data_IF_840163204164
#
_entry.id   IF_840163204164
#
_cell.length_a   1.000
_cell.length_b   1.000
_cell.length_c   1.000
_cell.angle_alpha   90.00
_cell.angle_beta   90.00
_cell.angle_gamma   90.00
#
_symmetry.space_group_name_H-M   'P 1'
#
loop_
_entity.id
_entity.type
_entity.pdbx_description
1 polymer ?
#
# COMPACT_ATOMS: atom_id res chain seq x y z
N UNK A 1 -0.90 -10.17 26.68
CA UNK A 1 -0.83 -8.69 26.23
C UNK A 1 -2.45 -8.63 25.96
N UNK A 2 -2.93 -7.66 25.74
CA UNK A 2 -4.20 -7.54 25.06
C UNK A 2 -4.06 -6.56 24.06
N UNK A 3 -4.63 -7.56 23.04
CA UNK A 3 -4.49 -6.84 21.41
C UNK A 3 -5.72 -6.68 21.29
N UNK A 4 -6.17 -5.10 20.49
CA UNK A 4 -7.26 -4.99 19.52
C UNK A 4 -7.13 -5.17 18.42
N UNK A 5 -7.93 -5.86 17.41
CA UNK A 5 -7.96 -6.44 16.01
C UNK A 5 -8.86 -5.26 15.53
N UNK A 6 -8.46 -3.99 14.82
CA UNK A 6 -9.11 -2.89 14.28
C UNK A 6 -9.29 -3.05 12.77
N UNK A 7 -10.63 -2.89 12.22
CA UNK A 7 -11.01 -3.18 10.79
C UNK A 7 -11.96 -3.00 10.41
N UNK A 8 -12.58 -2.58 9.18
CA UNK A 8 -13.76 -1.67 8.65
C UNK A 8 -15.04 -2.49 9.19
N UNK A 9 -15.70 -1.56 9.58
CA UNK A 9 -16.81 -2.34 10.47
C UNK A 9 -18.11 -2.67 9.45
N UNK A 10 -18.03 -1.85 8.33
CA UNK A 10 -18.91 -1.54 6.95
C UNK A 10 -18.66 -2.99 6.40
N UNK A 11 -17.54 -3.70 5.85
CA UNK A 11 -17.16 -4.98 5.74
C UNK A 11 -17.26 -6.15 6.52
N UNK A 12 -17.34 -6.09 7.99
CA UNK A 12 -18.00 -6.76 8.61
C UNK A 12 -19.29 -7.09 8.75
N UNK A 13 -20.29 -6.05 8.05
CA UNK A 13 -21.87 -6.01 8.49
C UNK A 13 -22.48 -6.40 6.66
N UNK A 14 -21.47 -5.81 5.48
CA UNK A 14 -22.08 -6.82 4.25
C UNK A 14 -21.02 -7.99 4.14
N UNK A 15 -21.40 -8.76 3.96
CA UNK A 15 -21.20 -10.25 3.53
C UNK A 15 -19.91 -10.48 3.55
N UNK A 16 -18.81 -9.41 3.57
CA UNK A 16 -17.13 -9.71 2.88
C UNK A 16 -16.57 -10.67 3.87
N UNK A 17 -16.82 -11.85 3.68
CA UNK A 17 -16.10 -13.09 4.28
C UNK A 17 -14.81 -12.72 4.62
N UNK A 18 -14.12 -12.44 3.62
CA UNK A 18 -12.68 -12.12 3.83
C UNK A 18 -12.01 -11.58 4.65
N UNK A 19 -12.16 -9.87 4.93
CA UNK A 19 -12.08 -9.35 6.11
C UNK A 19 -12.05 -10.06 7.61
N UNK A 20 -13.78 -10.72 7.74
CA UNK A 20 -13.69 -11.44 8.73
C UNK A 20 -12.94 -12.70 9.10
N UNK A 21 -13.17 -13.57 7.75
CA UNK A 21 -11.54 -14.77 8.15
C UNK A 21 -10.22 -14.23 8.14
N UNK A 22 -10.34 -12.89 7.90
CA UNK A 22 -8.52 -12.54 8.06
C UNK A 22 -8.51 -12.12 9.84
N UNK A 23 -9.79 -11.41 10.08
CA UNK A 23 -9.90 -11.16 11.46
C UNK A 23 -9.36 -12.29 12.25
N UNK A 24 -10.49 -13.91 11.77
CA UNK A 24 -10.57 -14.52 12.66
C UNK A 24 -9.03 -15.44 12.92
N UNK A 25 -8.60 -15.47 11.51
CA UNK A 25 -7.47 -16.17 11.79
C UNK A 25 -5.88 -15.43 12.79
N UNK A 26 -6.07 -14.40 12.29
CA UNK A 26 -5.56 -13.32 13.16
C UNK A 26 -5.46 -13.47 14.65
N UNK A 27 -6.49 -13.78 15.26
CA UNK A 27 -7.48 -13.65 16.47
C UNK A 27 -6.14 -14.75 17.23
N UNK A 28 -7.17 -15.95 16.32
CA UNK A 28 -6.66 -17.63 16.41
C UNK A 28 -5.39 -17.66 16.87
N UNK A 29 -4.37 -16.65 15.90
CA UNK A 29 -2.54 -16.99 15.68
C UNK A 29 -2.50 -16.21 17.16
N UNK A 30 -2.99 -15.24 17.49
CA UNK A 30 -2.79 -14.45 19.04
C UNK A 30 -2.84 -14.69 20.06
N UNK A 31 -4.57 -15.28 20.35
CA UNK A 31 -5.06 -16.27 21.33
C UNK A 31 -4.38 -17.42 21.64
N UNK A 32 -3.22 -18.32 20.83
CA UNK A 32 -2.93 -19.44 20.99
C UNK A 32 -1.72 -18.94 21.35
N UNK A 33 -0.98 -18.05 21.75
CA UNK A 33 0.29 -17.30 22.21
C UNK A 33 -0.38 -17.42 23.77
N UNK A 34 -1.27 -16.88 24.25
CA UNK A 34 -2.44 -16.43 25.92
C UNK A 34 -2.30 -15.16 25.29
N UNK A 35 -2.59 -14.29 24.22
CA UNK A 35 -3.02 -13.39 24.36
C UNK A 35 -4.38 -13.02 24.50
N UNK A 36 -4.78 -11.64 25.41
CA UNK A 36 -6.25 -11.40 25.50
C UNK A 36 -6.69 -10.71 24.17
N UNK A 37 -7.45 -10.88 23.23
CA UNK A 37 -8.34 -10.25 21.88
C UNK A 37 -9.55 -9.38 22.09
N UNK A 38 -9.32 -8.37 21.91
CA UNK A 38 -10.45 -7.11 21.57
C UNK A 38 -10.99 -7.12 20.16
N UNK A 39 -11.87 -7.44 19.64
CA UNK A 39 -12.51 -7.21 18.24
C UNK A 39 -12.80 -5.68 18.40
N UNK A 40 -12.26 -4.39 17.07
CA UNK A 40 -12.53 -3.01 17.52
C UNK A 40 -13.10 -2.61 15.90
N UNK A 41 -14.45 -2.92 15.76
CA UNK A 41 -14.95 -2.53 14.40
C UNK A 41 -14.88 -1.14 14.68
N UNK A 42 -14.52 -0.41 13.21
CA UNK A 42 -14.14 1.08 13.24
C UNK A 42 -15.57 1.53 11.83
N UNK A 43 -15.93 2.76 12.12
CA UNK A 43 -17.29 3.24 11.29
C UNK A 43 -17.46 4.66 11.38
N UNK A 44 -17.81 4.92 10.25
CA UNK A 44 -18.27 6.69 10.28
C UNK A 44 -18.41 7.67 11.78
N UNK A 45 -19.21 6.48 12.75
CA UNK A 45 -20.02 7.48 13.71
C UNK A 45 -19.13 7.67 15.12
N UNK A 46 -17.79 7.48 14.71
CA UNK A 46 -16.58 7.47 15.63
C UNK A 46 -16.45 7.14 16.95
N UNK A 47 -17.61 6.20 17.35
CA UNK A 47 -17.68 5.46 18.48
C UNK A 47 -16.73 4.55 19.04
N UNK A 48 -16.12 4.22 18.14
CA UNK A 48 -15.14 3.24 17.89
C UNK A 48 -13.81 3.65 18.53
N UNK A 49 -13.78 4.83 18.94
CA UNK A 49 -12.89 5.78 19.66
C UNK A 49 -12.64 5.03 21.06
N UNK A 50 -14.15 5.63 21.31
CA UNK A 50 -14.21 5.48 22.84
C UNK A 50 -14.08 4.19 23.65
N UNK A 51 -15.23 3.18 22.32
CA UNK A 51 -14.51 1.40 22.67
C UNK A 51 -13.41 1.47 22.67
N UNK A 52 -12.14 2.05 21.66
CA UNK A 52 -10.66 1.60 21.66
C UNK A 52 -10.37 1.89 23.04
N UNK A 53 -10.43 3.69 23.68
CA UNK A 53 -10.07 3.97 24.82
C UNK A 53 -10.08 2.98 26.25
N UNK A 54 -11.67 2.74 25.88
CA UNK A 54 -12.17 2.00 27.52
C UNK A 54 -11.31 0.06 27.09
N UNK A 55 -11.11 -0.67 26.13
CA UNK A 55 -10.37 -1.52 25.74
C UNK A 55 -8.50 -1.43 26.44
N UNK A 56 -8.08 -0.54 26.75
CA UNK A 56 -6.91 -0.58 27.39
C UNK A 56 -5.95 -1.79 26.72
N UNK A 57 -6.10 -1.84 25.63
CA UNK A 57 -5.02 -2.36 24.99
C UNK A 57 -3.85 -2.06 24.56
N UNK A 58 -2.56 -3.21 24.76
CA UNK A 58 -1.34 -3.02 25.03
C UNK A 58 -1.10 -2.40 23.22
N UNK A 59 -1.47 -3.34 22.26
CA UNK A 59 -0.95 -3.07 21.11
C UNK A 59 -2.50 -2.78 20.03
N UNK A 60 -2.32 -2.27 19.08
CA UNK A 60 -3.29 -2.25 18.18
C UNK A 60 -2.74 -3.22 17.02
N UNK A 61 -3.87 -4.27 16.86
CA UNK A 61 -3.64 -5.06 15.48
C UNK A 61 -4.17 -4.01 14.28
N UNK A 62 -3.94 -3.24 13.46
CA UNK A 62 -4.60 -2.31 12.32
C UNK A 62 -5.24 -3.21 11.47
N UNK A 63 -5.38 -3.61 10.76
CA UNK A 63 -6.64 -4.05 9.13
C UNK A 63 -7.58 -3.22 8.84
N UNK A 64 -7.62 -1.81 8.91
CA UNK A 64 -8.43 -1.15 8.60
C UNK A 64 -8.02 -0.52 7.63
N UNK A 65 -8.18 -0.97 6.13
CA UNK A 65 -7.52 -0.18 4.86
C UNK A 65 -8.88 0.78 4.37
N UNK A 66 -9.90 0.71 5.04
CA UNK A 66 -11.32 2.28 4.90
C UNK A 66 -12.11 1.84 6.07
N UNK A 67 -12.98 2.93 5.85
CA UNK A 67 -14.26 2.94 6.85
C UNK A 67 -15.16 3.07 6.18
N UNK A 68 -16.25 2.48 6.09
CA UNK A 68 -17.60 2.37 5.42
C UNK A 68 -16.79 2.22 3.80
N UNK A 69 -15.97 1.63 3.21
CA UNK A 69 -15.50 1.51 1.73
C UNK A 69 -14.84 2.76 1.78
N UNK A 70 -14.80 3.82 2.01
CA UNK A 70 -14.01 4.89 1.74
C UNK A 70 -12.36 4.43 2.20
N UNK A 71 -11.46 4.82 1.31
CA UNK A 71 -10.23 4.12 1.40
C UNK A 71 -9.33 5.56 1.95
N UNK A 72 -9.68 6.99 1.68
CA UNK A 72 -9.35 8.48 2.33
C UNK A 72 -9.30 8.57 4.05
N UNK A 73 -10.40 7.35 4.30
CA UNK A 73 -10.49 7.52 5.92
C UNK A 73 -9.22 6.49 6.81
N UNK A 74 -8.41 5.52 5.84
CA UNK A 74 -8.04 4.70 6.59
C UNK A 74 -6.41 5.33 7.50
N UNK A 75 -6.20 6.85 6.55
CA UNK A 75 -5.35 7.43 7.46
C UNK A 75 -5.29 7.89 8.63
N UNK A 76 -6.78 8.96 8.46
CA UNK A 76 -7.46 9.25 9.95
C UNK A 76 -7.68 8.17 11.11
N UNK A 77 -7.44 6.85 10.60
CA UNK A 77 -7.22 5.66 12.05
C UNK A 77 -6.15 5.70 12.34
N UNK A 78 -5.13 5.45 11.70
CA UNK A 78 -3.58 5.49 12.77
C UNK A 78 -3.62 6.77 12.80
N UNK A 79 -3.69 7.78 12.66
CA UNK A 79 -3.76 9.01 13.37
C UNK A 79 -4.38 9.38 14.65
N UNK A 80 -5.59 8.80 15.05
CA UNK A 80 -5.87 8.41 16.27
C UNK A 80 -4.90 7.58 16.81
N UNK A 81 -4.51 6.62 16.75
CA UNK A 81 -3.18 5.88 17.51
C UNK A 81 -2.39 6.61 17.72
N UNK A 82 -1.88 6.84 16.95
CA UNK A 82 -0.93 8.25 17.15
C UNK A 82 -1.23 9.42 18.09
N UNK A 83 -2.68 10.02 18.10
CA UNK A 83 -2.71 10.55 18.80
C UNK A 83 -2.58 10.05 20.57
N UNK A 84 -3.43 8.94 20.61
CA UNK A 84 -3.77 8.11 21.63
C UNK A 84 -2.02 7.63 22.20
N UNK A 85 -1.25 7.71 21.71
CA UNK A 85 0.36 7.07 21.80
C UNK A 85 0.10 5.71 22.11
N UNK A 86 -0.93 5.01 21.57
CA UNK A 86 -0.79 3.49 20.83
C UNK A 86 0.07 3.00 20.32
N UNK A 87 0.55 1.83 20.93
CA UNK A 87 1.33 1.01 19.70
C UNK A 87 0.34 0.14 18.67
N UNK A 88 0.59 0.17 17.71
CA UNK A 88 0.18 -0.10 16.48
C UNK A 88 0.99 -0.95 15.45
N UNK A 89 0.47 -1.98 14.56
CA UNK A 89 0.89 -2.25 13.30
C UNK A 89 0.67 -1.68 12.46
N UNK A 90 1.98 -1.92 11.16
CA UNK A 90 1.79 -1.21 9.95
C UNK A 90 2.86 -0.30 10.19
N UNK A 91 2.13 1.21 8.98
CA UNK A 91 3.45 2.03 8.83
C UNK A 91 2.19 3.35 9.44
N UNK A 92 3.09 4.35 9.42
CA UNK A 92 2.74 5.63 9.65
C UNK A 92 1.54 6.36 9.36
N UNK A 93 0.47 6.74 9.85
CA UNK A 93 -0.86 8.05 9.07
C UNK A 93 0.22 8.82 7.78
N UNK A 94 1.12 8.95 8.37
CA UNK A 94 1.60 9.84 7.16
C UNK A 94 2.18 9.06 5.95
N UNK A 95 2.99 8.28 6.04
CA UNK A 95 3.46 7.07 5.02
C UNK A 95 1.99 6.53 4.06
N UNK A 96 0.92 6.05 5.28
CA UNK A 96 -0.69 5.59 4.15
C UNK A 96 -0.82 6.62 3.99
N UNK A 97 -0.99 7.73 3.78
CA UNK A 97 -1.89 8.99 3.54
C UNK A 97 -0.89 9.12 2.20
N UNK A 98 0.58 9.33 2.11
CA UNK A 98 1.60 9.51 0.99
C UNK A 98 0.89 8.00 -0.53
N UNK A 99 0.96 6.92 0.00
CA UNK A 99 1.39 5.70 -0.46
C UNK A 99 -0.28 5.62 -1.02
N UNK A 100 -0.91 6.12 -0.44
CA UNK A 100 -3.21 5.86 -0.99
C UNK A 100 -2.90 7.22 -2.37
N UNK A 101 -1.92 8.34 -2.22
CA UNK A 101 -1.93 8.72 -3.18
C UNK A 101 -0.61 8.54 -4.85
N UNK A 102 -0.93 7.46 -5.81
CA UNK A 102 -0.33 7.07 -6.52
C UNK A 102 0.78 8.26 -7.06
N UNK A 103 0.08 9.36 -7.67
CA UNK A 103 1.05 10.51 -8.16
C UNK A 103 2.09 10.78 -7.23
N UNK A 104 1.79 11.16 -6.23
CA UNK A 104 2.47 11.31 -5.08
C UNK A 104 3.60 10.67 -4.65
N UNK A 105 3.54 9.11 -4.53
CA UNK A 105 4.71 8.17 -4.72
C UNK A 105 5.49 8.22 -5.89
N UNK A 106 4.60 8.41 -7.02
CA UNK A 106 5.67 8.71 -8.38
C UNK A 106 6.20 9.57 -8.22
N UNK A 107 6.04 10.74 -8.14
CA UNK A 107 6.98 12.23 -8.29
C UNK A 107 7.86 11.58 -7.07
N UNK A 108 7.94 11.45 -5.63
CA UNK A 108 8.86 11.29 -4.97
C UNK A 108 9.93 10.45 -5.60
N UNK A 109 9.45 9.06 -5.89
CA UNK A 109 10.47 8.16 -6.58
C UNK A 109 10.85 8.73 -7.22
N UNK A 110 10.57 8.90 -8.51
CA UNK A 110 11.28 9.59 -10.04
C UNK A 110 11.51 11.08 -9.53
N UNK A 111 11.90 11.90 -8.58
CA UNK A 111 13.07 12.85 -7.95
C UNK A 111 14.24 12.26 -7.11
N UNK A 112 13.89 10.98 -6.46
CA UNK A 112 14.82 10.03 -6.06
C UNK A 112 16.03 9.27 -7.27
N UNK A 113 15.08 9.66 -8.32
CA UNK A 113 16.28 8.51 -9.60
C UNK A 113 15.72 7.23 -9.73
N UNK A 114 14.55 6.61 -9.03
CA UNK A 114 14.25 5.41 -9.09
C UNK A 114 13.13 5.31 -10.52
N UNK A 115 12.96 3.63 -11.00
CA UNK A 115 12.34 3.57 -12.74
C UNK A 115 10.69 3.90 -12.28
N UNK A 116 10.20 5.05 -12.19
CA UNK A 116 9.02 4.79 -12.16
C UNK A 116 8.24 5.35 -13.81
N UNK A 117 7.12 4.86 -14.14
CA UNK A 117 6.67 4.60 -15.65
C UNK A 117 6.11 6.43 -16.01
N UNK A 118 6.59 6.82 -17.18
CA UNK A 118 6.13 8.43 -16.91
C UNK A 118 4.41 8.23 -16.88
N UNK A 119 4.26 9.25 -16.16
CA UNK A 119 2.93 9.33 -15.43
C UNK A 119 2.45 11.01 -15.61
N UNK A 120 0.82 11.32 -15.37
CA UNK A 120 0.12 12.39 -15.29
C UNK A 120 -0.84 12.20 -14.52
N UNK A 121 -1.18 13.14 -13.94
CA UNK A 121 -2.86 13.21 -13.19
C UNK A 121 -3.61 14.23 -14.52
N UNK A 122 -4.93 13.96 -14.34
CA UNK A 122 -5.52 14.38 -15.22
C UNK A 122 -6.90 14.23 -14.24
N UNK A 123 -7.31 15.87 -14.39
CA UNK A 123 -8.62 16.51 -13.58
C UNK A 123 -9.86 17.04 -14.09
N UNK A 124 -10.91 17.32 -13.72
CA UNK A 124 -12.15 17.23 -14.94
C UNK A 124 -11.57 19.13 -15.29
N UNK A 125 -11.50 18.81 -16.77
CA UNK A 125 -11.55 20.00 -17.91
C UNK A 125 -9.81 20.17 -18.03
N UNK A 126 -9.29 19.26 -17.22
CA UNK A 126 -7.72 19.39 -17.41
C UNK A 126 -7.53 18.85 -18.90
N UNK A 127 -6.04 18.99 -19.20
CA UNK A 127 -5.66 18.72 -20.88
C UNK A 127 -5.18 16.93 -20.58
N UNK A 128 -5.04 16.57 -22.20
CA UNK A 128 -4.85 14.92 -22.08
C UNK A 128 -3.25 14.74 -22.18
N UNK A 129 -3.08 14.13 -21.05
CA UNK A 129 -0.86 13.94 -21.77
C UNK A 129 -0.51 12.81 -22.18
N UNK A 130 0.36 13.67 -22.56
CA UNK A 130 1.35 12.75 -23.72
C UNK A 130 2.26 11.80 -22.48
N UNK A 131 2.25 10.54 -22.24
CA UNK A 131 2.74 10.10 -21.23
C UNK A 131 2.83 8.44 -22.25
N UNK A 132 2.60 8.64 -23.69
CA UNK A 132 2.77 7.64 -24.49
C UNK A 132 1.69 6.31 -24.44
N UNK A 133 2.35 5.38 -25.28
CA UNK A 133 1.20 4.58 -25.89
C UNK A 133 1.72 3.20 -25.90
N UNK A 134 1.32 1.56 -25.49
CA UNK A 134 -0.01 1.98 -24.55
C UNK A 134 0.25 2.55 -23.29
N UNK A 135 -1.34 3.67 -22.80
CA UNK A 135 -1.15 3.90 -21.84
C UNK A 135 -2.85 3.42 -20.91
N UNK A 136 -1.99 3.15 -19.45
CA UNK A 136 -3.32 2.86 -18.60
C UNK A 136 -3.77 3.84 -17.54
N UNK A 137 -5.24 4.15 -17.78
CA UNK A 137 -5.60 4.53 -16.56
C UNK A 137 -5.72 4.16 -15.29
N UNK A 138 -6.15 4.67 -13.85
CA UNK A 138 -5.92 4.53 -12.99
C UNK A 138 -6.59 5.59 -12.17
N UNK A 139 -7.87 5.36 -11.06
CA UNK A 139 -7.65 6.16 -10.10
C UNK A 139 -6.66 6.64 -9.37
N UNK A 140 -6.56 7.83 -8.80
CA UNK A 140 -5.09 8.24 -8.11
C UNK A 140 -5.04 8.19 -7.23
N UNK A 141 -6.07 7.91 -6.19
CA UNK A 141 -6.44 7.57 -4.83
C UNK A 141 -6.83 6.37 -4.27
N UNK A 142 -7.11 5.33 -5.46
CA UNK A 142 -7.70 3.84 -4.58
C UNK A 142 -6.95 2.64 -4.46
N UNK A 143 -7.06 1.66 -4.03
CA UNK A 143 -6.11 0.43 -3.54
C UNK A 143 -7.20 -0.63 -4.26
N UNK A 144 -6.81 -1.92 -4.06
CA UNK A 144 -7.20 -2.85 -4.43
C UNK A 144 -7.97 -3.35 -5.89
N UNK A 145 -7.38 -2.82 -6.79
CA UNK A 145 -7.56 -2.53 -7.89
C UNK A 145 -9.11 -1.69 -8.43
N UNK A 146 -9.79 -1.26 -7.84
CA UNK A 146 -10.69 -0.53 -7.36
C UNK A 146 -10.86 0.37 -8.91
N UNK A 147 -11.83 0.76 -9.83
CA UNK A 147 -11.36 1.01 -11.07
C UNK A 147 -10.49 0.59 -12.20
N UNK A 148 -10.20 -0.62 -12.20
CA UNK A 148 -9.19 -1.06 -12.82
C UNK A 148 -9.36 -2.24 -13.87
N UNK A 149 -9.68 -1.86 -15.18
CA UNK A 149 -10.37 -3.17 -16.19
C UNK A 149 -9.78 -3.28 -17.40
N UNK A 150 -10.29 -3.97 -18.20
CA UNK A 150 -9.02 -4.31 -19.24
C UNK A 150 -9.44 -3.17 -20.29
N UNK A 151 -10.13 -2.43 -20.59
CA UNK A 151 -10.38 -1.27 -20.84
C UNK A 151 -9.65 0.51 -20.42
N UNK A 152 -8.81 0.00 -19.00
CA UNK A 152 -8.35 0.63 -18.21
C UNK A 152 -6.71 0.71 -19.46
N UNK A 153 -6.58 0.22 -20.33
CA UNK A 153 -5.20 0.40 -21.19
C UNK A 153 -5.90 0.55 -22.62
N UNK A 154 -5.23 1.21 -22.83
CA UNK A 154 -5.66 2.01 -24.01
C UNK A 154 -4.19 2.04 -24.93
N UNK A 155 -4.26 2.58 -26.44
CA UNK A 155 -3.14 2.80 -27.24
C UNK A 155 -3.09 3.99 -28.41
N UNK A 156 -4.70 4.60 -28.07
CA UNK A 156 -4.59 6.04 -28.37
C UNK A 156 -4.78 7.45 -27.93
N UNK A 157 -4.99 8.41 -28.35
CA UNK A 157 -4.96 9.37 -27.70
C UNK A 157 -6.74 9.44 -27.59
N UNK A 158 -7.92 9.37 -28.34
CA UNK A 158 -8.75 9.24 -28.38
C UNK A 158 -9.25 8.50 -27.62
N UNK A 159 -9.46 6.85 -27.86
CA UNK A 159 -9.52 6.26 -26.29
C UNK A 159 -9.20 6.31 -25.41
N UNK A 160 -7.73 7.21 -24.92
CA UNK A 160 -7.21 7.71 -23.57
C UNK A 160 -8.44 9.10 -22.86
N UNK A 161 -8.59 9.46 -23.63
CA UNK A 161 -9.71 10.70 -23.61
C UNK A 161 -11.37 10.11 -23.41
N UNK A 162 -11.72 9.26 -24.10
CA UNK A 162 -12.56 8.58 -23.63
C UNK A 162 -12.97 8.15 -22.42
N UNK A 163 -11.64 7.41 -21.72
CA UNK A 163 -11.63 6.37 -20.95
C UNK A 163 -11.67 7.50 -19.79
N UNK A 164 -10.70 8.78 -19.50
CA UNK A 164 -10.27 9.63 -18.91
C UNK A 164 -11.52 10.05 -18.47
N UNK A 165 -12.56 10.95 -19.54
CA UNK A 165 -13.90 10.89 -19.31
C UNK A 165 -14.73 10.07 -18.43
N UNK A 166 -14.78 8.98 -19.16
CA UNK A 166 -16.00 7.71 -17.97
C UNK A 166 -15.36 8.19 -16.67
N UNK A 167 -13.83 7.96 -16.06
CA UNK A 167 -13.73 7.63 -15.13
C UNK A 167 -13.46 9.02 -14.10
N UNK A 168 -13.51 9.95 -14.76
CA UNK A 168 -13.44 11.33 -13.99
C UNK A 168 -15.46 11.82 -13.31
N UNK A 169 -15.96 10.89 -13.85
CA UNK A 169 -17.70 10.87 -13.49
C UNK A 169 -17.31 10.61 -12.16
N UNK A 170 -16.73 9.24 -11.59
CA UNK A 170 -16.48 9.12 -10.37
C UNK A 170 -15.35 9.05 -9.79
N UNK A 171 -14.28 9.97 -10.16
CA UNK A 171 -13.27 10.01 -9.60
C UNK A 171 -12.77 11.40 -9.47
N UNK A 172 -12.10 12.41 -8.48
CA UNK A 172 -11.56 13.71 -9.09
C UNK A 172 -10.80 13.33 -9.88
N UNK A 173 -9.53 12.79 -9.44
CA UNK A 173 -8.41 12.41 -10.46
C UNK A 173 -8.22 11.11 -10.68
N UNK A 174 -7.57 11.13 -12.12
CA UNK A 174 -7.39 9.91 -12.85
C UNK A 174 -5.62 9.69 -13.30
N UNK A 175 -4.96 9.09 -12.41
CA UNK A 175 -3.37 8.83 -13.06
C UNK A 175 -3.64 8.11 -14.21
N UNK A 176 -3.24 8.69 -15.35
CA UNK A 176 -2.43 8.72 -16.59
C UNK A 176 -1.11 7.57 -16.61
N UNK A 177 -0.69 6.89 -17.02
CA UNK A 177 0.97 6.26 -16.53
C UNK A 177 0.87 5.38 -18.22
N UNK A 178 2.17 5.50 -18.82
CA UNK A 178 2.74 4.47 -19.43
C UNK A 178 2.46 2.93 -19.34
N UNK A 179 1.80 2.37 -19.93
CA UNK A 179 2.08 0.49 -19.58
C UNK A 179 3.11 0.14 -19.77
N UNK A 180 3.68 -0.34 -19.34
CA UNK A 180 4.88 -1.42 -19.07
C UNK A 180 4.86 -2.65 -19.65
N UNK A 181 4.93 -3.46 -20.83
CA UNK A 181 4.88 -4.65 -20.74
C UNK A 181 5.75 -5.45 -20.36
N UNK A 182 5.13 -6.75 -19.94
CA UNK A 182 6.48 -7.75 -19.19
C UNK A 182 5.96 -8.35 -18.21
N UNK A 183 6.95 -8.82 -17.10
CA UNK A 183 6.17 -9.32 -16.36
C UNK A 183 5.94 -8.51 -14.59
N UNK A 184 5.20 -8.82 -13.98
CA UNK A 184 4.67 -8.37 -12.74
C UNK A 184 4.96 -8.78 -11.58
N UNK A 185 5.92 -8.51 -10.79
CA UNK A 185 6.70 -9.33 -9.73
C UNK A 185 6.09 -7.94 -8.38
N UNK A 186 5.61 -9.06 -7.04
CA UNK A 186 5.86 -8.39 -5.85
C UNK A 186 7.04 -8.55 -5.16
N UNK A 187 7.52 -7.52 -4.57
CA UNK A 187 8.25 -7.71 -3.23
C UNK A 187 7.87 -7.32 -2.21
N UNK A 188 7.80 -8.09 -0.92
CA UNK A 188 7.08 -8.31 0.43
C UNK A 188 8.55 -7.82 1.14
N UNK A 189 8.18 -7.04 1.96
CA UNK A 189 8.76 -5.99 3.51
C UNK A 189 8.53 -6.54 4.35
N UNK A 190 9.09 -7.27 5.33
CA UNK A 190 8.98 -7.68 6.64
C UNK A 190 10.08 -6.86 7.44
N UNK A 191 9.49 -5.91 8.16
CA UNK A 191 10.47 -4.74 9.01
C UNK A 191 11.74 -4.76 8.23
N UNK A 192 13.27 -5.22 8.58
CA UNK A 192 13.99 -5.09 7.33
C UNK A 192 14.61 -6.28 6.08
N UNK A 193 13.41 -7.01 6.75
CA UNK A 193 13.96 -8.28 5.91
C UNK A 193 13.34 -7.97 4.68
N UNK A 194 13.74 -8.79 3.37
CA UNK A 194 13.11 -8.68 2.03
C UNK A 194 12.60 -9.79 1.93
N UNK A 195 11.05 -10.20 1.63
CA UNK A 195 10.49 -11.75 0.97
C UNK A 195 10.94 -12.21 -0.28
N UNK A 196 10.89 -13.36 -0.03
CA UNK A 196 11.38 -13.92 -1.57
C UNK A 196 9.92 -13.19 -2.36
N UNK A 197 10.65 -12.90 -3.62
CA UNK A 197 9.42 -11.98 -4.76
C UNK A 197 8.88 -13.36 -5.25
N UNK A 198 7.36 -12.60 -5.38
CA UNK A 198 6.07 -13.12 -5.99
C UNK A 198 6.40 -12.69 -7.74
N UNK A 199 5.44 -13.30 -8.18
CA UNK A 199 5.31 -13.04 -9.35
C UNK A 199 3.58 -13.40 -9.71
N UNK A 200 2.55 -12.44 -10.61
CA UNK A 200 1.72 -12.49 -11.36
C UNK A 200 2.08 -13.22 -12.40
N UNK A 201 1.23 -14.42 -12.26
CA UNK A 201 1.88 -15.43 -13.50
C UNK A 201 0.47 -14.66 -14.50
N UNK A 202 0.68 -14.48 -15.88
CA UNK A 202 -0.11 -14.08 -16.98
C UNK A 202 -0.49 -15.24 -18.15
N UNK A 203 0.46 -16.11 -17.76
CA UNK A 203 0.54 -17.42 -18.67
C UNK A 203 -0.91 -17.99 -19.26
N UNK A 204 -1.69 -17.97 -18.83
CA UNK A 204 -3.35 -18.12 -18.54
C UNK A 204 -4.48 -17.00 -19.17
N UNK A 205 -3.56 -15.86 -19.20
CA UNK A 205 -4.84 -14.83 -19.85
C UNK A 205 -4.85 -14.94 -20.96
N UNK A 206 -6.54 -15.16 -21.31
CA UNK A 206 -6.87 -15.15 -22.80
C UNK A 206 -6.09 -14.00 -23.86
N UNK A 207 -6.28 -14.68 -24.61
CA UNK A 207 -5.77 -13.87 -25.86
C UNK A 207 -6.37 -12.59 -26.03
N UNK A 208 -5.92 -11.00 -26.18
CA UNK A 208 -5.96 -10.34 -26.53
C UNK A 208 -6.79 -9.44 -25.38
N UNK A 209 -6.79 -10.29 -24.10
CA UNK A 209 -6.64 -9.34 -22.76
C UNK A 209 -5.47 -8.86 -22.77
N UNK A 210 -5.36 -7.75 -21.81
CA UNK A 210 -4.05 -6.80 -20.81
C UNK A 210 -3.58 -7.97 -20.11
N UNK A 211 -2.56 -7.65 -19.89
CA UNK A 211 -1.89 -8.58 -18.41
C UNK A 211 -1.64 -7.60 -17.08
N UNK A 212 -3.01 -7.50 -17.02
CA UNK A 212 -2.76 -6.05 -15.87
C UNK A 212 -3.60 -7.47 -14.69
N UNK A 213 -3.75 -6.87 -13.01
CA UNK A 213 -4.63 -6.81 -12.11
C UNK A 213 -5.54 -6.18 -12.13
N UNK A 214 -6.81 -6.62 -12.87
CA UNK A 214 -8.66 -5.88 -12.45
C UNK A 214 -8.73 -5.94 -11.35
N UNK A 215 -10.23 -5.39 -11.23
CA UNK A 215 -11.09 -5.72 -10.36
C UNK A 215 -11.74 -6.95 -10.23
N UNK A 216 -12.09 -7.81 -11.57
CA UNK A 216 -12.60 -9.01 -11.32
C UNK A 216 -11.59 -9.82 -11.27
N UNK A 217 -10.15 -9.38 -11.62
CA UNK A 217 -9.22 -10.82 -11.12
C UNK A 217 -8.87 -10.80 -9.99
N UNK A 218 -9.42 -10.04 -8.77
CA UNK A 218 -9.02 -9.97 -7.30
C UNK A 218 -10.02 -10.56 -7.12
N UNK A 219 -11.47 -10.26 -7.41
CA UNK A 219 -12.84 -10.20 -6.31
C UNK A 219 -13.76 -10.89 -7.31
N UNK A 220 -13.60 -11.48 -8.19
CA UNK A 220 -14.48 -12.30 -9.05
C UNK A 220 -13.94 -13.80 -9.41
N UNK A 221 -14.04 -14.27 -8.14
CA UNK A 221 -13.61 -15.84 -8.31
C UNK A 221 -13.99 -16.39 -9.59
N UNK A 222 -13.03 -17.39 -10.44
CA UNK A 222 -13.42 -17.94 -11.70
C UNK A 222 -13.65 -17.24 -12.70
N UNK A 223 -13.42 -16.10 -12.48
CA UNK A 223 -13.25 -15.09 -13.84
C UNK A 223 -12.31 -15.26 -15.03
N UNK A 224 -12.25 -14.89 -16.11
CA UNK A 224 -11.23 -15.22 -16.79
C UNK A 224 -10.19 -14.39 -16.72
N UNK A 225 -10.29 -13.22 -16.03
CA UNK A 225 -9.23 -12.55 -15.42
C UNK A 225 -8.29 -13.00 -14.12
N UNK A 226 -9.13 -13.44 -13.41
CA UNK A 226 -8.67 -14.37 -11.83
C UNK A 226 -7.49 -15.65 -12.68
N UNK A 227 -8.18 -16.38 -13.38
CA UNK A 227 -8.29 -17.79 -13.69
C UNK A 227 -6.78 -17.51 -14.13
N UNK A 228 -6.32 -16.35 -15.40
CA UNK A 228 -5.57 -15.71 -16.11
C UNK A 228 -4.43 -14.88 -15.64
N UNK A 229 -4.48 -14.67 -14.12
CA UNK A 229 -3.54 -13.98 -13.60
C UNK A 229 -2.92 -14.85 -11.85
N UNK A 230 -2.30 -16.07 -12.31
CA UNK A 230 -2.72 -16.68 -10.98
C UNK A 230 -0.75 -16.41 -10.26
N UNK A 231 -0.97 -16.08 -8.90
CA UNK A 231 0.16 -15.90 -7.84
C UNK A 231 1.12 -16.69 -7.87
N UNK A 232 2.46 -16.38 -8.46
CA UNK A 232 3.67 -17.47 -8.24
C UNK A 232 4.72 -16.98 -7.08
N UNK A 233 5.24 -18.33 -6.04
CA UNK A 233 6.18 -17.23 -5.52
C UNK A 233 6.55 -19.02 -4.97
N UNK A 234 8.70 -18.31 -5.18
CA UNK A 234 9.01 -17.86 -5.44
C UNK A 234 9.13 -17.16 -7.11
N UNK A 235 9.10 -16.29 -7.48
CA UNK A 235 9.24 -15.97 -9.30
C UNK A 235 10.59 -16.71 -9.49
N UNK A 236 10.71 -17.41 -10.80
CA UNK A 236 11.73 -17.69 -11.25
C UNK A 236 12.66 -16.60 -11.83
N UNK A 237 13.79 -15.82 -11.49
CA UNK A 237 14.26 -14.84 -12.31
C UNK A 237 15.66 -15.06 -12.07
N UNK A 238 16.37 -14.25 -12.91
CA UNK A 238 18.05 -14.28 -12.85
C UNK A 238 18.26 -13.44 -11.48
N UNK A 239 19.35 -14.40 -10.99
CA UNK A 239 19.69 -13.60 -9.43
C UNK A 239 20.08 -12.48 -9.56
N UNK A 240 20.86 -11.64 -10.77
CA UNK A 240 21.20 -10.26 -10.98
C UNK A 240 19.84 -9.48 -11.06
N UNK A 241 18.76 -10.10 -11.34
CA UNK A 241 17.66 -9.35 -12.08
C UNK A 241 16.55 -9.17 -10.44
N UNK A 242 16.99 -10.63 -10.07
CA UNK A 242 16.27 -10.64 -8.34
C UNK A 242 16.95 -9.15 -7.51
N UNK A 243 18.00 -9.25 -7.25
CA UNK A 243 18.78 -8.26 -6.68
C UNK A 243 18.79 -7.20 -6.80
N UNK A 244 18.33 -6.66 -8.21
CA UNK A 244 18.03 -5.22 -8.61
C UNK A 244 16.28 -5.10 -7.87
N UNK A 245 15.78 -5.67 -8.15
CA UNK A 245 14.33 -5.68 -7.38
C UNK A 245 14.22 -5.57 -6.42
N UNK A 246 15.01 -6.03 -5.76
CA UNK A 246 14.90 -5.99 -4.09
C UNK A 246 15.95 -4.80 -3.36
N UNK A 247 16.63 -4.13 -4.32
CA UNK A 247 17.36 -2.52 -4.29
C UNK A 247 15.84 -1.66 -4.18
N UNK A 248 15.70 -1.89 -5.50
CA UNK A 248 14.78 -0.89 -5.76
C UNK A 248 13.71 -0.75 -5.26
N UNK A 249 12.82 -1.96 -4.35
CA UNK A 249 12.40 -1.75 -3.83
C UNK A 249 12.01 -1.55 -2.36
N UNK A 250 13.29 -2.11 -1.80
CA UNK A 250 13.64 -1.14 -0.30
C UNK A 250 14.22 0.42 -0.50
N UNK A 251 14.48 0.96 -1.36
CA UNK A 251 14.94 2.09 -1.94
C UNK A 251 13.20 2.87 -1.55
N UNK A 252 12.34 2.34 -2.46
CA UNK A 252 11.07 2.96 -2.39
C UNK A 252 10.17 3.02 -1.28
N UNK A 253 10.56 1.77 -0.55
CA UNK A 253 9.70 1.47 0.82
C UNK A 253 10.44 3.03 1.66
N UNK A 254 11.33 2.81 1.43
CA UNK A 254 12.36 4.13 2.76
C UNK A 254 11.99 5.15 2.45
N UNK A 255 11.87 5.86 0.86
CA UNK A 255 11.53 6.90 0.48
C UNK A 255 9.81 7.42 0.74
N UNK A 256 8.98 6.79 1.06
CA UNK A 256 7.78 7.15 1.20
C UNK A 256 7.58 6.84 2.92
N UNK A 257 8.61 6.51 3.95
CA UNK A 257 8.68 6.51 4.84
C UNK A 257 8.36 5.08 5.33
N UNK A 258 8.02 3.78 4.83
CA UNK A 258 7.72 2.86 5.35
C UNK A 258 8.31 2.04 6.62
N UNK A 259 7.31 1.66 7.59
CA UNK A 259 7.52 0.80 8.91
C UNK A 259 6.84 -0.50 8.77
N UNK A 260 7.44 -1.29 9.60
CA UNK A 260 6.49 -2.66 9.73
C UNK A 260 6.44 -3.89 8.42
N UNK A 261 4.90 -3.68 7.91
CA UNK A 261 5.33 -3.84 6.59
C UNK A 261 4.80 -3.48 5.56
N UNK A 262 4.99 -4.24 4.14
CA UNK A 262 4.56 -3.60 2.74
C UNK A 262 4.63 -4.40 1.93
N UNK A 263 4.51 -3.92 0.61
CA UNK A 263 4.51 -4.48 -0.32
C UNK A 263 4.73 -2.94 -1.79
N UNK A 264 6.02 -3.64 -2.87
CA UNK A 264 6.38 -2.93 -3.57
C UNK A 264 5.80 -3.56 -4.86
N UNK A 265 5.10 -3.58 -5.45
CA UNK A 265 4.63 -4.23 -7.03
C UNK A 265 5.50 -3.50 -8.10
N UNK A 266 6.20 -4.08 -9.21
CA UNK A 266 7.29 -3.77 -10.21
C UNK A 266 6.80 -4.68 -11.14
N UNK A 267 6.90 -3.94 -12.65
CA UNK A 267 7.21 -4.06 -13.69
C UNK A 267 8.37 -4.71 -14.42
N UNK A 268 8.69 -5.92 -14.91
CA UNK A 268 9.93 -6.21 -15.47
C UNK A 268 9.60 -5.98 -17.13
N UNK A 269 9.97 -4.85 -17.46
CA UNK A 269 10.29 -4.76 -18.97
C UNK A 269 11.13 -6.14 -19.73
N UNK A 270 10.69 -6.34 -21.45
CA UNK A 270 11.58 -6.93 -22.10
C UNK A 270 12.79 -7.02 -21.73
N UNK A 271 13.51 -5.91 -21.51
CA UNK A 271 15.40 -5.53 -21.13
C UNK A 271 15.75 -5.82 -19.87
N UNK A 272 14.64 -6.44 -18.89
CA UNK A 272 14.67 -6.84 -17.86
C UNK A 272 15.09 -5.22 -16.49
N UNK A 273 14.23 -4.55 -17.16
CA UNK A 273 14.37 -3.25 -15.93
C UNK A 273 13.58 -3.01 -15.13
N UNK A 274 13.60 -3.13 -14.01
CA UNK A 274 12.43 -2.67 -13.04
C UNK A 274 11.35 -1.52 -13.63
N UNK A 275 10.27 -1.43 -13.45
CA UNK A 275 9.52 -0.25 -13.07
C UNK A 275 8.51 -0.27 -12.26
N UNK A 276 8.60 0.93 -10.72
CA UNK A 276 7.87 0.44 -9.74
C UNK A 276 6.13 0.94 -10.54
N UNK A 277 5.12 0.45 -10.14
CA UNK A 277 3.91 0.84 -10.00
C UNK A 277 3.09 1.25 -8.96
N UNK A 278 3.90 0.78 -7.80
CA UNK A 278 2.76 0.87 -6.47
C UNK A 278 4.04 0.59 -5.56
N UNK A 279 3.43 1.24 -4.50
CA UNK A 279 4.44 1.18 -3.12
C UNK A 279 2.87 0.96 -2.54
N UNK A 280 2.67 -0.48 -1.30
CA UNK A 280 1.39 -0.52 -0.24
C UNK A 280 2.07 -0.58 0.97
N UNK A 281 1.21 0.33 1.88
CA UNK A 281 1.73 0.35 3.61
C UNK A 281 1.01 -0.29 4.00
N UNK A 282 0.14 -1.15 3.60
CA UNK A 282 -0.76 -2.10 4.49
C UNK A 282 -1.08 -2.93 3.31
N UNK A 283 -0.69 -3.77 3.13
CA UNK A 283 -0.71 -4.80 2.15
C UNK A 283 -1.78 -6.00 3.02
N UNK A 284 -2.84 -6.71 2.33
CA UNK A 284 -3.51 -7.87 2.61
C UNK A 284 -2.55 -8.78 2.98
N UNK A 285 -3.01 -8.95 4.20
CA UNK A 285 -2.18 -10.33 4.77
C UNK A 285 -2.98 -11.37 5.60
N UNK A 286 -4.16 -11.65 4.90
CA UNK A 286 -5.13 -12.99 4.89
C UNK A 286 -4.29 -13.98 4.58
N UNK A 287 -4.20 -15.27 5.54
CA UNK A 287 -3.55 -16.55 5.22
C UNK A 287 -3.37 -17.00 3.73
N UNK A 288 -3.74 -16.65 2.56
CA UNK A 288 -3.69 -17.33 1.41
C UNK A 288 -3.69 -16.17 0.71
N UNK A 289 -3.02 -14.98 1.34
CA UNK A 289 -2.62 -13.61 0.56
C UNK A 289 -1.36 -13.62 0.31
N UNK A 290 -0.86 -12.76 -0.97
CA UNK A 290 0.66 -12.47 -1.51
C UNK A 290 1.79 -12.41 -0.41
N UNK A 291 1.44 -11.54 0.46
CA UNK A 291 2.45 -11.28 1.49
C UNK A 291 2.34 -12.53 2.50
N UNK A 292 1.72 -12.92 3.09
CA UNK A 292 1.42 -14.63 3.70
C UNK A 292 2.31 -15.75 2.62
N UNK A 293 1.75 -15.45 1.48
CA UNK A 293 2.79 -16.63 0.80
C UNK A 293 3.92 -16.42 0.53
N UNK A 294 4.63 -15.22 0.14
CA UNK A 294 5.63 -14.76 0.37
C UNK A 294 6.83 -15.10 1.84
N UNK A 295 5.79 -14.30 2.88
CA UNK A 295 6.51 -15.25 4.12
C UNK A 295 6.49 -16.88 4.17
N UNK A 296 5.73 -17.22 3.84
CA UNK A 296 5.98 -19.14 3.71
C UNK A 296 6.57 -19.46 3.41
N UNK A 297 7.19 -18.99 1.98
CA UNK A 297 8.33 -19.21 0.85
C UNK A 297 9.55 -19.34 1.90
N UNK A 298 9.45 -18.37 2.82
CA UNK A 298 10.83 -17.82 3.53
C UNK A 298 11.20 -19.06 4.76
N UNK A 299 10.00 -19.66 5.18
CA UNK A 299 9.92 -20.40 6.30
C UNK A 299 9.16 -20.12 7.57
N UNK A 300 8.38 -18.69 6.85
CA UNK A 300 7.85 -18.40 8.14
C UNK A 300 5.93 -18.41 8.19
N UNK A 301 5.80 -19.02 9.35
CA UNK A 301 4.37 -19.65 9.11
C UNK A 301 3.36 -18.62 9.61
N UNK A 302 2.20 -18.43 9.54
CA UNK A 302 1.08 -17.58 9.22
C UNK A 302 1.17 -16.81 10.60
N UNK A 303 1.00 -17.81 11.91
CA UNK A 303 1.01 -17.42 13.25
C UNK A 303 2.43 -17.03 13.95
N UNK A 304 3.77 -17.13 13.09
CA UNK A 304 4.82 -16.40 13.11
C UNK A 304 5.15 -15.06 12.48
N UNK A 305 4.66 -15.05 11.19
CA UNK A 305 4.30 -13.81 10.40
C UNK A 305 3.01 -12.69 11.67
N UNK A 306 2.17 -13.30 12.01
CA UNK A 306 1.14 -12.13 12.26
C UNK A 306 1.98 -11.70 13.70
N UNK A 307 2.76 -12.84 14.60
CA UNK A 307 3.47 -12.48 16.03
C UNK A 307 4.74 -11.43 15.35
N UNK A 308 5.42 -11.77 14.08
CA UNK A 308 6.32 -10.56 14.09
C UNK A 308 5.97 -9.31 13.63
N UNK A 309 4.95 -9.26 12.94
CA UNK A 309 4.09 -8.06 12.90
C UNK A 309 4.04 -7.48 13.91
N UNK A 310 3.10 -8.04 14.72
CA UNK A 310 3.29 -7.57 16.51
C UNK A 310 4.16 -6.56 16.82
N UNK A 311 5.93 -7.61 16.62
CA UNK A 311 6.67 -7.10 17.52
C UNK A 311 7.20 -5.87 16.99
N UNK A 312 7.13 -5.43 15.47
CA UNK A 312 7.41 -4.65 14.87
C UNK A 312 6.54 -3.42 15.23
N UNK A 313 5.64 -3.30 15.53
CA UNK A 313 4.86 -2.51 15.88
C UNK A 313 5.02 -1.93 17.19
N UNK A 314 5.05 -2.73 18.30
CA UNK A 314 5.70 -2.50 19.43
C UNK A 314 7.29 -1.65 19.59
N UNK A 315 7.99 -2.68 18.76
CA UNK A 315 9.41 -1.80 18.70
C UNK A 315 9.58 -0.57 17.67
N UNK A 316 8.24 -0.06 17.23
CA UNK A 316 8.44 0.98 16.35
C UNK A 316 8.26 2.19 17.74
N UNK A 317 7.20 1.67 18.41
CA UNK A 317 6.54 2.97 19.55
C UNK A 317 7.56 2.71 20.34
N UNK A 318 8.95 1.47 20.87
CA UNK A 318 9.61 2.11 21.88
C UNK A 318 10.81 2.99 21.48
N UNK A 319 11.08 2.60 20.10
CA UNK A 319 12.63 3.36 19.14
C UNK A 319 12.28 4.85 19.32
N UNK A 320 10.51 4.88 18.76
CA UNK A 320 9.77 6.71 18.55
C UNK A 320 9.48 7.45 19.97
N UNK A 321 10.08 6.90 21.10
CA UNK A 321 9.40 7.92 22.06
C UNK A 321 8.12 8.02 22.39
N UNK A 322 7.20 8.71 23.61
CA UNK A 322 6.00 9.18 23.24
C UNK A 322 5.91 10.39 22.80
N UNK A 323 4.84 10.54 22.27
CA UNK A 323 4.53 11.71 21.91
C UNK A 323 4.93 13.36 22.63
N UNK A 324 5.03 13.24 23.90
CA UNK A 324 5.90 14.21 24.79
C UNK A 324 7.23 13.99 24.57
N UNK A 325 7.73 12.77 24.16
CA UNK A 325 8.95 13.03 24.09
C UNK A 325 9.55 13.34 22.29
N UNK A 326 9.33 13.06 21.58
CA UNK A 326 8.99 13.12 20.33
C UNK A 326 8.42 14.87 19.65
N UNK A 327 7.83 15.76 20.98
CA UNK A 327 7.72 17.06 20.33
C UNK A 327 8.88 17.48 21.59
N UNK A 328 9.67 17.10 22.57
CA UNK A 328 10.53 17.89 23.12
C UNK A 328 12.14 17.64 22.46
N UNK A 329 11.81 16.43 21.41
CA UNK A 329 12.64 15.84 20.36
C UNK A 329 12.89 17.32 19.27
N UNK A 330 11.57 17.61 18.55
CA UNK A 330 11.34 18.75 17.85
C UNK A 330 12.00 19.53 18.70
N UNK A 331 11.05 20.05 19.38
CA UNK A 331 11.61 21.10 20.09
C UNK A 331 13.13 21.53 20.18
N UNK A 332 13.85 20.74 20.66
CA UNK A 332 15.38 20.87 20.46
C UNK A 332 16.28 20.85 19.08
N UNK A 333 14.88 20.18 18.54
CA UNK A 333 15.70 20.48 16.99
C UNK A 333 15.31 22.09 16.57
N UNK A 334 14.18 22.50 16.85
CA UNK A 334 13.83 23.59 15.77
C UNK A 334 14.62 24.73 17.40
N UNK A 335 14.46 24.64 18.01
CA UNK A 335 15.85 25.49 18.61
C UNK A 335 17.21 25.44 18.40
N UNK A 336 17.55 24.96 17.41
CA UNK A 336 18.81 25.05 16.72
C UNK A 336 18.56 25.38 15.00
N UNK A 337 17.53 25.16 15.16
CA UNK A 337 17.16 26.02 13.00
C UNK A 337 17.46 27.11 13.75
N UNK A 338 18.13 27.89 13.11
CA UNK A 338 18.25 29.06 12.66
C UNK A 338 17.36 29.94 11.90
N UNK A 339 16.53 30.91 12.38
CA UNK A 339 15.17 31.69 12.13
C UNK A 339 15.40 31.67 10.16
N UNK A 340 14.39 31.42 9.96
CA UNK A 340 14.33 31.02 8.15
C UNK A 340 14.83 32.38 6.70
N UNK A 341 15.27 33.39 7.77
CA UNK A 341 15.77 34.36 7.26
C UNK A 341 17.31 33.99 6.98
N UNK A 342 17.69 32.53 7.40
CA UNK A 342 19.24 32.24 7.43
C UNK A 342 19.29 31.13 6.73
N UNK A 343 17.92 30.66 5.80
CA UNK A 343 18.58 29.96 4.35
C UNK A 343 17.93 30.78 3.08
N UNK A 344 18.61 31.22 2.23
CA UNK A 344 19.13 31.74 1.17
C UNK A 344 18.52 30.67 0.32
N UNK A 345 17.04 30.55 0.13
CA UNK A 345 16.70 29.68 -0.77
C UNK A 345 15.87 30.32 -1.95
N UNK A 346 16.09 31.42 -2.22
CA UNK A 346 15.89 32.61 -3.24
C UNK A 346 17.15 33.37 -3.57
N UNK A 347 18.04 32.93 -4.91
CA UNK A 347 18.78 34.29 -5.26
C UNK A 347 17.99 35.40 -5.64
N UNK A 348 18.53 36.39 -4.93
CA UNK A 348 18.28 37.99 -5.02
C UNK A 348 18.41 38.04 -6.90
N UNK A 349 17.00 38.34 -7.41
CA UNK A 349 16.55 38.63 -8.79
C UNK A 349 17.86 39.34 -9.26
N UNK A 350 19.08 39.53 -10.66
CA UNK A 350 19.52 40.26 -10.64
C UNK A 350 18.71 41.02 -11.43
N UNK A 351 19.15 42.62 -11.88
CA UNK A 351 18.17 43.50 -12.43
C UNK A 351 18.42 43.20 -14.05
#
# INVERSE_FOLDING_TARGET
MKIGILFDGASAASADQLIIGTVQAIEASLASEGNEIVRLPVQTDAKWIDKLRRARVDLVFNLCESIDGVAALEPPVISVLELLSLPYTGSSSWTTSVTLRKHVVNAALERAGLPVPKFAVVRRGGPIPAVGFPAICKPAAEDASIGIEQRSVVRTTRALTERVGVMLDRWDEVLVQRYVEGREVNVGILGDAVLPIAEIDFGNMPKGMWRIVTYRSKWEEGSDEDLGSAPRCPARLPASVASQLRKVAVAAWRIVGGTGYGRVDIRIDERGRPWILEVNANPDISPDAGLARMARVAGIEYGALVRRICELGLQRSRDGGTTAERWEKAQRLSGVATTISDLDLFPAGGA
#
